data_IF_564186831085
#
_entry.id   IF_564186831085
#
_cell.length_a   1.000
_cell.length_b   1.000
_cell.length_c   1.000
_cell.angle_alpha   90.00
_cell.angle_beta   90.00
_cell.angle_gamma   90.00
#
_symmetry.space_group_name_H-M   'P 1'
#
loop_
_entity.id
_entity.type
_entity.pdbx_description
1 polymer ?
#
# COMPACT_ATOMS: atom_id res chain seq x y z
N UNK A 1 -1.13 -12.79 -18.37
CA UNK A 1 -0.44 -12.76 -19.21
C UNK A 1 0.20 -11.56 -18.78
N UNK A 2 1.72 -11.40 -18.28
CA UNK A 2 1.85 -9.99 -18.40
C UNK A 2 2.82 -9.47 -19.54
N UNK A 3 2.92 -8.58 -20.05
CA UNK A 3 3.34 -7.53 -21.33
C UNK A 3 5.08 -8.27 -21.22
N UNK A 4 5.26 -8.86 -20.57
CA UNK A 4 6.97 -9.27 -20.14
C UNK A 4 7.07 -10.79 -21.05
N UNK A 5 5.88 -11.62 -20.48
CA UNK A 5 5.77 -13.06 -20.51
C UNK A 5 5.34 -12.79 -22.21
N UNK A 6 4.65 -11.85 -22.84
CA UNK A 6 3.78 -11.97 -24.10
C UNK A 6 5.07 -11.40 -24.67
N UNK A 7 6.09 -10.20 -24.61
CA UNK A 7 7.16 -10.10 -25.30
C UNK A 7 7.97 -10.96 -25.44
N UNK A 8 8.32 -12.56 -24.55
CA UNK A 8 9.28 -13.08 -24.64
C UNK A 8 8.68 -14.25 -25.87
N UNK A 9 7.31 -14.47 -26.03
CA UNK A 9 6.43 -15.21 -26.85
C UNK A 9 6.77 -14.78 -28.27
N UNK A 10 6.50 -13.82 -28.37
CA UNK A 10 5.89 -13.23 -29.36
C UNK A 10 7.34 -12.50 -30.12
N UNK A 11 8.59 -12.49 -29.43
CA UNK A 11 9.91 -12.69 -30.10
C UNK A 11 10.14 -13.92 -30.78
N UNK A 12 10.02 -15.35 -29.86
CA UNK A 12 10.13 -16.35 -30.28
C UNK A 12 9.13 -16.60 -31.85
N UNK A 13 8.00 -16.35 -31.65
CA UNK A 13 6.91 -16.13 -32.84
C UNK A 13 7.45 -15.97 -34.05
N UNK A 14 8.04 -13.96 -33.70
CA UNK A 14 8.58 -13.59 -35.15
C UNK A 14 10.14 -14.20 -35.43
N UNK A 15 10.84 -14.40 -34.78
CA UNK A 15 12.56 -15.09 -35.32
C UNK A 15 11.67 -16.25 -36.27
N UNK A 16 10.34 -16.86 -35.54
CA UNK A 16 10.67 -18.33 -36.56
C UNK A 16 9.42 -17.98 -37.69
N UNK A 17 9.20 -16.77 -37.87
CA UNK A 17 8.07 -16.20 -39.05
C UNK A 17 8.37 -16.19 -39.99
N UNK A 18 10.34 -15.35 -39.50
CA UNK A 18 10.85 -14.54 -41.07
C UNK A 18 10.41 -13.79 -41.19
N UNK A 19 9.02 -12.58 -40.20
CA UNK A 19 8.67 -11.34 -40.32
C UNK A 19 10.04 -10.34 -39.99
N UNK A 20 10.78 -9.43 -40.85
CA UNK A 20 11.61 -8.25 -40.12
C UNK A 20 11.08 -6.52 -40.79
N UNK A 21 9.61 -6.79 -41.14
CA UNK A 21 9.33 -6.05 -41.16
C UNK A 21 8.34 -4.84 -40.10
N UNK A 22 9.07 -4.18 -39.13
CA UNK A 22 8.30 -3.77 -38.19
C UNK A 22 7.00 -3.00 -38.47
N UNK A 23 6.60 -2.54 -39.47
CA UNK A 23 4.95 -2.63 -39.72
C UNK A 23 4.10 -3.68 -39.36
N UNK A 24 4.19 -4.38 -40.40
CA UNK A 24 3.72 -5.72 -39.87
C UNK A 24 4.05 -6.90 -38.58
N UNK A 25 4.81 -6.44 -37.94
CA UNK A 25 5.28 -7.23 -36.21
C UNK A 25 3.69 -5.86 -35.47
N UNK A 26 4.30 -4.82 -35.56
CA UNK A 26 3.87 -4.03 -34.81
C UNK A 26 1.85 -4.37 -34.85
N UNK A 27 1.55 -5.01 -35.84
CA UNK A 27 -0.47 -5.26 -36.24
C UNK A 27 -0.56 -5.98 -35.53
N UNK A 28 0.35 -7.30 -35.96
CA UNK A 28 0.06 -8.40 -35.25
C UNK A 28 0.51 -8.16 -33.39
N UNK A 29 1.40 -7.82 -33.31
CA UNK A 29 1.76 -7.45 -31.90
C UNK A 29 0.70 -7.38 -30.87
N UNK A 30 -0.06 -5.61 -31.68
CA UNK A 30 -1.06 -5.07 -30.94
C UNK A 30 -2.60 -6.37 -30.94
N UNK A 31 -2.44 -7.18 -31.93
CA UNK A 31 -3.87 -7.60 -32.10
C UNK A 31 -3.84 -8.58 -30.86
N UNK A 32 -2.35 -9.38 -30.66
CA UNK A 32 -2.69 -10.00 -29.00
C UNK A 32 -2.52 -9.44 -27.44
N UNK A 33 -2.44 -7.91 -27.87
CA UNK A 33 -2.30 -6.90 -26.22
C UNK A 33 -4.02 -6.53 -25.85
N UNK A 34 -3.86 -6.60 -24.70
CA UNK A 34 -4.81 -6.20 -24.17
C UNK A 34 -5.32 -4.71 -25.13
N UNK A 35 -6.85 -4.53 -25.09
CA UNK A 35 -6.95 -2.78 -25.64
C UNK A 35 -6.85 -1.74 -24.84
N UNK A 36 -7.21 -2.18 -23.65
CA UNK A 36 -6.40 -0.82 -22.73
C UNK A 36 -5.05 -0.62 -22.72
N UNK A 37 -4.02 -1.47 -23.47
CA UNK A 37 -2.63 -1.03 -22.87
C UNK A 37 -2.39 -0.79 -24.15
N UNK A 38 -2.73 -1.45 -25.77
CA UNK A 38 -2.98 -0.60 -26.80
C UNK A 38 -3.05 1.04 -27.21
N UNK A 39 -4.53 1.04 -26.80
CA UNK A 39 -5.11 3.07 -26.09
C UNK A 39 -3.52 3.44 -25.94
N UNK A 40 -3.56 3.05 -24.19
CA UNK A 40 -2.48 4.05 -23.23
C UNK A 40 -0.84 3.88 -24.06
N UNK A 41 -0.84 3.27 -25.09
CA UNK A 41 0.76 3.49 -26.03
C UNK A 41 0.23 4.18 -27.47
N UNK A 42 -0.83 3.77 -27.87
CA UNK A 42 -1.47 4.71 -29.00
C UNK A 42 -1.51 6.35 -28.79
N UNK A 43 -1.79 6.53 -27.41
CA UNK A 43 -2.52 8.00 -27.00
C UNK A 43 -1.12 8.41 -26.37
N UNK A 44 0.01 7.85 -26.08
CA UNK A 44 1.67 8.43 -25.44
C UNK A 44 1.90 9.34 -26.17
N UNK A 45 2.19 10.57 -25.84
CA UNK A 45 3.12 11.86 -26.34
C UNK A 45 3.66 11.53 -27.47
N UNK A 46 4.66 10.09 -27.46
CA UNK A 46 5.25 9.88 -28.41
C UNK A 46 5.29 8.35 -29.12
N UNK A 47 4.27 8.32 -29.91
CA UNK A 47 3.86 7.18 -29.98
C UNK A 47 5.03 6.10 -30.83
N UNK A 48 5.37 4.87 -30.57
CA UNK A 48 6.65 4.40 -30.63
C UNK A 48 6.08 3.81 -32.99
N UNK A 49 7.04 4.13 -33.00
CA UNK A 49 7.28 3.67 -34.46
C UNK A 49 7.76 2.14 -35.00
N UNK A 50 8.99 1.48 -33.75
CA UNK A 50 9.58 0.37 -34.19
C UNK A 50 9.10 -0.47 -33.12
N UNK A 51 9.29 -1.94 -33.66
CA UNK A 51 8.34 -3.11 -32.59
C UNK A 51 9.22 -2.85 -31.41
N UNK A 52 10.66 -2.37 -31.13
CA UNK A 52 11.78 -2.54 -30.23
C UNK A 52 11.26 -1.67 -29.32
N UNK A 53 10.12 -0.67 -29.47
CA UNK A 53 9.62 0.67 -28.86
C UNK A 53 8.05 0.24 -28.25
N UNK A 54 7.55 -0.65 -29.00
CA UNK A 54 6.18 -0.46 -28.67
C UNK A 54 6.74 -2.21 -27.61
N UNK A 55 7.56 -3.11 -27.93
CA UNK A 55 7.42 -3.61 -26.81
C UNK A 55 7.90 -2.97 -25.17
N UNK A 56 8.83 -1.79 -25.11
CA UNK A 56 8.99 -1.18 -24.14
C UNK A 56 8.08 -0.81 -23.37
N UNK A 57 7.37 0.43 -24.12
CA UNK A 57 6.20 0.79 -24.10
C UNK A 57 5.26 -0.14 -23.23
N UNK A 58 5.30 -1.46 -23.61
CA UNK A 58 4.01 -2.34 -23.13
C UNK A 58 4.70 -2.88 -22.04
N UNK A 59 5.84 -3.12 -21.71
CA UNK A 59 6.66 -3.44 -20.09
C UNK A 59 6.33 -2.61 -19.66
N UNK A 60 6.66 -1.54 -19.80
CA UNK A 60 6.75 0.07 -18.84
C UNK A 60 5.04 0.27 -18.02
N UNK A 61 4.26 0.12 -18.95
CA UNK A 61 2.85 0.34 -18.94
C UNK A 61 2.16 -0.79 -18.09
N UNK A 62 2.56 -2.05 -18.11
CA UNK A 62 2.11 -2.92 -17.47
C UNK A 62 2.66 -2.72 -16.17
N UNK A 63 3.94 -2.73 -16.38
CA UNK A 63 4.84 -3.07 -15.09
C UNK A 63 4.11 -2.27 -14.04
N UNK A 64 3.88 -0.30 -14.33
CA UNK A 64 2.82 0.36 -13.68
C UNK A 64 1.76 0.37 -13.45
N UNK A 65 0.82 -0.54 -14.14
CA UNK A 65 -0.47 -0.69 -13.78
C UNK A 65 -0.05 -1.88 -12.78
N UNK A 66 0.15 -2.87 -12.55
CA UNK A 66 0.92 -3.76 -11.61
C UNK A 66 1.12 -3.22 -10.52
N UNK A 67 2.05 -2.12 -10.56
CA UNK A 67 2.77 -1.54 -9.06
C UNK A 67 1.37 -0.62 -8.59
N UNK A 68 0.86 -0.02 -9.26
CA UNK A 68 -0.31 0.85 -9.00
C UNK A 68 -1.32 -0.14 -8.86
N UNK A 69 -1.49 -1.85 -8.88
CA UNK A 69 -2.67 -2.41 -8.41
C UNK A 69 -2.47 -2.97 -7.36
N UNK A 70 -0.97 -2.97 -7.27
CA UNK A 70 -0.44 -3.56 -5.72
C UNK A 70 -0.43 -2.40 -4.66
N UNK A 71 -0.20 -0.90 -4.69
CA UNK A 71 -0.38 -0.13 -4.11
C UNK A 71 -1.51 0.18 -3.92
N UNK A 72 -3.03 -0.07 -4.62
CA UNK A 72 -4.16 0.16 -4.65
C UNK A 72 -4.83 -0.84 -3.62
N UNK A 73 -4.35 -2.55 -3.54
CA UNK A 73 -4.62 -3.65 -2.65
C UNK A 73 -3.82 -3.31 -0.94
N UNK A 74 -2.66 -2.44 -1.53
CA UNK A 74 -1.99 -2.14 0.34
C UNK A 74 -3.17 -1.31 0.86
N UNK A 75 -3.21 -0.03 0.32
CA UNK A 75 -4.37 1.27 0.70
C UNK A 75 -5.46 0.53 1.34
N UNK A 76 -6.25 -0.56 0.45
CA UNK A 76 -7.34 -0.89 0.75
C UNK A 76 -7.37 -2.49 1.92
N UNK A 77 -5.81 -2.71 2.18
CA UNK A 77 -5.53 -3.47 3.29
C UNK A 77 -5.36 -2.87 4.28
N UNK A 78 -4.73 -2.12 4.21
CA UNK A 78 -4.55 -1.04 5.83
C UNK A 78 -5.80 -0.55 6.20
N UNK A 79 -6.88 -0.23 5.26
CA UNK A 79 -8.29 0.58 5.73
C UNK A 79 -8.72 -0.77 6.39
N UNK A 80 -8.47 -2.06 6.21
CA UNK A 80 -9.20 -2.87 7.43
C UNK A 80 -8.40 -3.18 8.63
N UNK A 81 -7.15 -2.89 8.63
CA UNK A 81 -6.53 -3.14 10.32
C UNK A 81 -6.37 -1.77 10.79
N UNK A 82 -7.58 -0.56 10.19
CA UNK A 82 -7.32 0.82 11.41
C UNK A 82 -8.48 0.52 11.69
N UNK A 83 -8.87 -0.71 12.74
CA UNK A 83 -9.96 -0.84 13.13
C UNK A 83 -9.89 -0.76 14.20
N UNK A 84 -8.69 0.66 14.57
CA UNK A 84 -8.24 1.68 16.08
C UNK A 84 -9.01 3.07 16.05
N UNK A 85 -9.86 3.12 14.90
CA UNK A 85 -11.43 4.30 14.56
C UNK A 85 -11.84 4.01 16.29
N UNK A 86 -11.41 4.38 17.66
CA UNK A 86 -11.53 4.62 18.42
C UNK A 86 -13.34 4.93 18.51
N UNK A 87 -13.94 3.72 18.68
CA UNK A 87 -15.69 4.47 18.67
C UNK A 87 -15.67 4.88 19.88
N UNK A 88 -15.70 6.31 19.92
CA UNK A 88 -15.88 6.89 20.78
C UNK A 88 -17.28 6.57 20.82
N UNK A 89 -17.40 5.86 21.78
CA UNK A 89 -18.93 5.21 22.24
C UNK A 89 -19.50 6.77 23.12
N UNK A 90 -20.13 7.53 22.10
CA UNK A 90 -20.89 8.25 22.59
C UNK A 90 -22.10 7.98 23.26
N UNK A 91 -21.73 7.31 24.51
CA UNK A 91 -23.23 6.83 25.30
C UNK A 91 -23.78 8.21 25.35
N UNK A 92 -25.15 8.12 24.39
CA UNK A 92 -25.97 9.00 24.46
C UNK A 92 -26.43 8.57 25.95
N UNK A 93 -26.41 9.86 26.94
CA UNK A 93 -26.84 9.55 28.23
C UNK A 93 -27.90 10.14 28.19
N UNK A 94 -29.10 9.10 27.66
CA UNK A 94 -30.61 8.82 27.97
C UNK A 94 -30.70 9.66 29.35
N UNK A 95 -31.27 10.97 29.69
CA UNK A 95 -31.82 11.29 30.79
C UNK A 95 -32.64 10.70 31.34
N UNK A 96 -33.27 9.47 31.07
CA UNK A 96 -34.09 8.63 31.65
C UNK A 96 -33.67 7.74 32.73
N UNK A 97 -32.23 7.42 33.05
CA UNK A 97 -31.94 6.81 34.20
C UNK A 97 -31.64 7.35 35.90
N UNK A 98 -32.12 8.71 35.96
CA UNK A 98 -31.78 9.72 36.62
C UNK A 98 -32.76 8.98 38.36
N UNK A 99 -32.30 7.79 38.76
CA UNK A 99 -33.80 6.92 40.02
C UNK A 99 -31.82 7.14 40.56
N UNK A 100 -32.82 6.89 42.17
CA UNK A 100 -31.75 7.45 43.20
C UNK A 100 -30.62 7.38 43.80
N UNK A 101 -29.90 6.59 43.10
CA UNK A 101 -28.53 5.97 43.26
C UNK A 101 -27.73 7.69 43.59
N UNK A 102 -27.66 8.44 42.33
CA UNK A 102 -27.25 9.85 42.24
C UNK A 102 -27.13 10.77 43.59
N UNK A 103 -28.77 10.90 44.55
CA UNK A 103 -28.97 11.82 45.13
C UNK A 103 -28.71 10.95 46.41
N UNK A 104 -28.26 9.27 46.56
CA UNK A 104 -28.19 8.82 47.91
C UNK A 104 -26.19 8.52 47.94
N UNK A 105 -25.52 9.12 47.06
CA UNK A 105 -24.15 9.07 47.04
C UNK A 105 -23.79 7.44 46.38
N UNK A 106 -24.71 6.81 45.83
CA UNK A 106 -23.81 4.98 45.97
C UNK A 106 -23.88 4.63 44.37
N UNK A 107 -22.87 3.52 44.90
CA UNK A 107 -22.22 3.31 43.43
C UNK A 107 -23.00 2.12 42.84
N UNK A 108 -23.40 3.07 41.54
CA UNK A 108 -24.25 2.20 40.20
C UNK A 108 -24.07 0.95 40.83
N UNK A 109 -23.03 0.37 40.06
CA UNK A 109 -22.29 -0.87 40.06
C UNK A 109 -23.16 -2.08 41.15
N UNK A 110 -22.98 -1.51 42.55
CA UNK A 110 -23.10 -2.76 43.88
C UNK A 110 -23.75 -1.89 44.50
N UNK A 111 -24.47 -0.72 44.64
CA UNK A 111 -25.35 -0.02 45.50
C UNK A 111 -24.69 0.15 46.86
N UNK A 112 -23.81 0.00 46.84
CA UNK A 112 -23.04 0.59 48.34
C UNK A 112 -22.80 2.20 48.17
N UNK A 113 -22.21 2.69 49.23
CA UNK A 113 -22.08 4.21 49.59
C UNK A 113 -20.12 3.76 49.85
N UNK A 114 -19.62 5.17 49.45
CA UNK A 114 -18.37 5.46 49.54
C UNK A 114 -17.46 5.03 48.63
N UNK A 115 -17.71 5.15 47.23
CA UNK A 115 -17.37 4.87 45.91
C UNK A 115 -18.16 5.08 45.10
N UNK A 116 -17.50 5.65 43.54
CA UNK A 116 -18.26 5.77 42.39
C UNK A 116 -18.79 4.52 41.33
N UNK A 117 -18.57 4.13 40.69
CA UNK A 117 -18.93 3.12 39.58
C UNK A 117 -17.23 3.18 38.91
N UNK A 118 -17.08 4.17 38.23
CA UNK A 118 -15.96 4.39 38.21
C UNK A 118 -14.57 3.69 38.92
N UNK A 119 -14.91 3.80 40.20
CA UNK A 119 -13.65 3.33 41.08
C UNK A 119 -14.06 1.95 41.97
N UNK A 120 -14.94 1.37 41.62
CA UNK A 120 -15.39 -0.07 41.84
C UNK A 120 -14.60 -0.81 41.15
N UNK A 121 -13.29 -1.26 42.05
CA UNK A 121 -12.46 -2.64 41.75
C UNK A 121 -12.90 -3.81 41.12
N UNK A 122 -12.99 -3.76 39.63
CA UNK A 122 -13.11 -5.04 39.28
C UNK A 122 -12.28 -6.06 39.71
N UNK A 123 -11.89 -7.53 39.92
CA UNK A 123 -11.08 -8.19 40.19
C UNK A 123 -10.07 -8.22 39.16
N UNK A 124 -8.84 -7.76 39.13
CA UNK A 124 -7.75 -7.57 38.42
C UNK A 124 -7.43 -8.76 37.91
N UNK A 125 -7.81 -8.84 36.33
CA UNK A 125 -6.69 -9.54 35.08
C UNK A 125 -5.89 -8.57 35.55
N UNK A 126 -4.40 -8.06 35.11
CA UNK A 126 -3.35 -6.96 35.22
C UNK A 126 -3.35 -8.10 33.55
N UNK A 127 -4.10 -6.74 32.66
CA UNK A 127 -3.42 -6.61 31.50
C UNK A 127 -2.45 -5.79 31.68
N UNK A 128 -0.99 -6.71 31.06
CA UNK A 128 -0.03 -5.80 30.68
C UNK A 128 -0.09 -5.64 28.96
N UNK A 129 0.09 -3.87 28.59
CA UNK A 129 0.08 -4.35 27.25
C UNK A 129 1.58 -4.75 26.89
N UNK A 130 1.46 -5.67 25.74
CA UNK A 130 2.35 -5.78 25.58
C UNK A 130 2.96 -4.86 24.31
N UNK A 131 4.54 -4.34 24.66
CA UNK A 131 5.30 -3.32 23.77
C UNK A 131 5.36 -4.30 22.20
N UNK A 132 4.57 -3.63 21.75
CA UNK A 132 4.42 -3.96 20.21
C UNK A 132 5.92 -3.75 19.39
N UNK A 133 6.66 -4.31 18.64
CA UNK A 133 8.26 -4.32 18.31
C UNK A 133 7.54 -3.08 17.08
N UNK A 134 8.22 -1.69 17.08
CA UNK A 134 7.26 -0.92 16.00
C UNK A 134 8.14 -1.13 14.65
N UNK A 135 7.64 -1.53 14.00
CA UNK A 135 8.09 -1.98 12.31
C UNK A 135 8.29 -1.07 11.78
N UNK A 136 9.63 -0.66 11.74
CA UNK A 136 10.22 0.26 11.21
C UNK A 136 9.84 0.90 9.83
N UNK A 137 9.59 2.39 9.14
CA UNK A 137 8.99 2.32 8.41
C UNK A 137 10.40 1.88 7.09
N UNK A 138 10.24 2.17 6.06
CA UNK A 138 11.40 1.84 4.81
C UNK A 138 11.83 2.61 4.90
N UNK A 139 11.55 4.30 4.98
CA UNK A 139 12.62 4.88 5.14
C UNK A 139 13.31 4.95 6.25
N UNK A 140 12.68 4.72 7.35
CA UNK A 140 13.28 4.48 8.77
C UNK A 140 14.35 3.29 8.18
N UNK A 141 14.12 2.00 8.10
CA UNK A 141 15.16 1.22 7.55
C UNK A 141 16.21 2.08 6.91
N UNK A 142 16.21 2.96 5.30
CA UNK A 142 16.67 3.64 4.74
C UNK A 142 17.94 4.42 5.37
N UNK A 143 16.99 4.97 6.60
CA UNK A 143 17.64 5.91 7.20
C UNK A 143 18.32 5.18 8.66
N UNK A 144 18.27 3.93 8.89
CA UNK A 144 19.48 3.41 9.64
C UNK A 144 20.51 2.72 9.06
N UNK A 145 20.44 1.93 7.47
CA UNK A 145 21.24 1.81 6.69
C UNK A 145 22.68 2.86 6.89
N UNK A 146 22.03 3.80 6.10
CA UNK A 146 23.09 4.92 6.00
C UNK A 146 23.31 5.67 7.33
N UNK A 147 23.18 5.13 8.62
CA UNK A 147 23.84 5.63 9.68
C UNK A 147 24.65 4.63 10.33
N UNK A 148 24.84 3.34 9.51
CA UNK A 148 25.73 2.15 9.95
C UNK A 148 26.74 3.00 9.11
N UNK A 149 26.77 3.47 7.94
CA UNK A 149 27.96 3.45 6.85
C UNK A 149 28.70 4.54 7.41
N UNK A 150 30.03 4.85 7.30
CA UNK A 150 31.09 6.02 7.46
C UNK A 150 30.82 6.71 7.18
N UNK A 151 31.31 8.21 7.10
CA UNK A 151 30.90 9.71 6.49
C UNK A 151 31.00 9.71 5.42
N UNK A 152 32.12 8.65 4.51
CA UNK A 152 32.85 8.71 3.03
C UNK A 152 31.70 7.82 2.26
N UNK A 153 31.15 6.45 2.72
CA UNK A 153 30.56 5.89 2.44
C UNK A 153 28.89 6.41 1.90
N UNK A 154 28.60 7.11 2.98
CA UNK A 154 27.38 7.63 3.25
C UNK A 154 27.14 8.80 2.40
N UNK A 155 28.62 9.77 1.97
CA UNK A 155 28.45 10.66 0.96
C UNK A 155 28.19 10.11 -0.30
N UNK A 156 29.27 9.05 -0.37
CA UNK A 156 29.42 8.62 -2.25
C UNK A 156 27.75 8.14 -2.17
N UNK A 157 26.83 7.30 -1.38
CA UNK A 157 25.94 6.86 -1.66
C UNK A 157 24.61 7.80 -1.50
N UNK A 158 24.64 9.11 -1.06
CA UNK A 158 23.90 10.29 -1.08
C UNK A 158 24.04 11.07 -2.23
N UNK A 159 25.72 10.89 -3.19
CA UNK A 159 25.68 11.61 -4.59
C UNK A 159 24.82 10.48 -5.52
N UNK A 160 25.61 9.39 -5.37
CA UNK A 160 24.62 8.35 -6.16
C UNK A 160 23.16 8.61 -6.23
N UNK A 161 22.85 9.07 -5.21
CA UNK A 161 21.22 8.60 -5.05
C UNK A 161 20.92 9.98 -5.86
N UNK A 162 21.47 11.11 -5.85
CA UNK A 162 21.22 12.64 -6.46
C UNK A 162 21.01 12.44 -7.93
N UNK A 163 21.99 11.66 -8.52
CA UNK A 163 22.41 11.44 -9.94
C UNK A 163 21.61 10.88 -10.91
N UNK A 164 21.15 9.48 -9.61
CA UNK A 164 19.78 8.83 -10.37
C UNK A 164 18.32 9.70 -10.17
N UNK A 165 18.28 10.80 -9.48
CA UNK A 165 17.06 11.42 -9.65
C UNK A 165 16.01 10.94 -8.35
N UNK A 166 16.73 9.72 -6.98
CA UNK A 166 16.09 10.09 -6.15
C UNK A 166 15.44 10.75 -5.28
#
# INVERSE_FOLDING_TARGET
>A
MTANEYNTKFSTQAARSGITEDKALIEYYMAGLPNALQEKILTSDNPPSTMKEWRDKASIYDNNYQRAKAIAAHLRGNSSNNNTAKKYNFRRNTPAAHYPSVKRGLCFKCHQPGHQASAHRARTTTYQPKKEEVKKTPYQNIRAILAELGDEERNVTLDQMEKEGF
#
